data_IF_622934099336
#
_entry.id   IF_622934099336
#
_cell.length_a   1.000
_cell.length_b   1.000
_cell.length_c   1.000
_cell.angle_alpha   90.00
_cell.angle_beta   90.00
_cell.angle_gamma   90.00
#
_symmetry.space_group_name_H-M   'P 1'
#
loop_
_entity.id
_entity.type
_entity.pdbx_description
1 polymer ?
#
# COMPACT_ATOMS: atom_id res chain seq x y z
N UNK A 1 -1.68 6.44 6.49
CA UNK A 1 -2.38 5.19 6.36
C UNK A 1 -2.38 4.34 4.70
N UNK A 2 -1.61 3.02 5.01
CA UNK A 2 -1.76 2.89 3.78
C UNK A 2 -2.82 1.44 4.09
N UNK A 3 -4.06 1.13 3.80
CA UNK A 3 -4.65 0.25 3.56
C UNK A 3 -4.50 -0.94 2.90
N UNK A 4 -4.53 -1.88 3.33
CA UNK A 4 -4.87 -2.88 2.44
C UNK A 4 -5.91 -4.18 2.31
N UNK A 5 -6.98 -4.63 1.27
CA UNK A 5 -8.32 -5.24 1.61
C UNK A 5 -7.69 -6.35 0.80
N UNK A 6 -7.09 -7.58 1.59
CA UNK A 6 -7.61 -8.62 1.45
C UNK A 6 -7.36 -9.41 2.83
N UNK A 7 -8.76 -9.86 3.64
CA UNK A 7 -8.89 -10.44 5.01
C UNK A 7 -7.49 -9.28 6.07
N UNK A 8 -7.57 -7.89 5.87
CA UNK A 8 -7.58 -7.24 6.77
C UNK A 8 -6.19 -7.05 7.47
N UNK A 9 -5.06 -6.44 6.52
CA UNK A 9 -3.99 -5.80 6.97
C UNK A 9 -3.59 -4.64 6.81
N UNK A 10 -2.99 -3.77 7.64
CA UNK A 10 -2.29 -2.84 7.85
C UNK A 10 -0.40 -2.07 8.17
N UNK A 11 -0.44 -1.15 7.89
CA UNK A 11 0.56 -0.67 7.61
C UNK A 11 0.87 1.10 8.32
N UNK A 12 1.48 0.68 9.52
CA UNK A 12 2.06 2.19 10.43
C UNK A 12 2.91 2.90 10.14
N UNK A 13 2.85 4.01 9.30
CA UNK A 13 3.59 4.97 9.01
C UNK A 13 3.10 6.15 9.13
N UNK A 14 3.18 7.17 10.81
CA UNK A 14 3.01 8.16 11.21
C UNK A 14 1.96 8.73 11.20
N UNK A 15 1.41 9.44 13.05
CA UNK A 15 0.37 9.85 13.24
C UNK A 15 -0.33 11.30 12.42
N UNK A 16 -1.63 10.71 12.53
CA UNK A 16 -3.00 11.27 12.99
C UNK A 16 -4.00 9.89 12.89
N UNK A 17 -4.34 9.65 14.05
CA UNK A 17 -5.28 8.30 14.09
C UNK A 17 -6.54 8.94 14.41
N UNK A 18 -7.39 9.24 13.08
CA UNK A 18 -8.96 8.61 13.45
C UNK A 18 -9.09 7.13 13.86
N UNK A 19 -9.71 6.87 14.65
CA UNK A 19 -10.10 5.38 15.32
C UNK A 19 -10.82 4.71 14.77
N UNK A 20 -10.44 4.01 13.33
CA UNK A 20 -11.59 3.37 13.42
C UNK A 20 -10.74 2.00 13.88
N UNK A 21 -11.27 1.66 14.58
CA UNK A 21 -10.60 0.66 15.63
C UNK A 21 -10.38 -0.65 14.72
N UNK A 22 -8.68 -0.92 15.04
CA UNK A 22 -8.39 -1.86 14.88
C UNK A 22 -9.44 -3.61 15.07
N UNK A 23 -9.97 -3.36 15.74
CA UNK A 23 -10.60 -4.14 16.75
C UNK A 23 -12.63 -4.83 16.11
N UNK A 24 -12.99 -3.34 15.32
CA UNK A 24 -13.95 -3.25 14.82
C UNK A 24 -14.22 -3.95 13.40
N UNK A 25 -12.56 -4.00 12.74
CA UNK A 25 -12.89 -4.83 11.33
C UNK A 25 -12.16 -6.13 11.58
N UNK A 26 -11.32 -6.77 12.81
CA UNK A 26 -10.24 -7.70 13.03
C UNK A 26 -8.79 -7.65 11.85
N UNK A 27 -8.45 -6.46 11.94
CA UNK A 27 -7.26 -6.18 11.44
C UNK A 27 -6.00 -6.47 11.45
N UNK A 28 -5.19 -7.40 11.26
CA UNK A 28 -3.62 -7.05 11.61
C UNK A 28 -2.93 -6.64 11.05
N UNK A 29 -1.72 -5.56 12.03
CA UNK A 29 -1.11 -5.38 11.80
C UNK A 29 0.36 -6.31 11.09
N UNK A 30 0.91 -5.96 9.72
CA UNK A 30 1.96 -6.62 9.48
C UNK A 30 2.95 -5.62 8.49
N UNK A 31 4.10 -6.59 8.26
CA UNK A 31 5.51 -5.97 7.37
C UNK A 31 4.84 -5.31 5.82
N UNK A 32 5.54 -4.14 5.56
CA UNK A 32 5.30 -3.39 4.28
C UNK A 32 5.34 -4.87 3.02
N UNK A 33 6.30 -5.14 3.07
CA UNK A 33 6.53 -6.41 1.87
C UNK A 33 5.70 -7.65 2.41
N UNK A 34 4.96 -8.04 3.53
CA UNK A 34 3.50 -8.79 3.80
C UNK A 34 2.58 -8.30 3.25
N UNK A 35 2.42 -7.30 3.76
CA UNK A 35 1.24 -6.22 3.31
C UNK A 35 0.78 -6.23 1.67
N UNK A 36 2.19 -5.96 0.75
CA UNK A 36 2.23 -6.21 -0.80
C UNK A 36 2.06 -7.45 -1.13
N UNK A 37 2.52 -8.40 -0.88
CA UNK A 37 2.45 -10.05 -1.22
C UNK A 37 1.13 -10.40 -1.01
N UNK A 38 0.40 -9.97 0.14
CA UNK A 38 -0.90 -11.02 0.45
C UNK A 38 -2.17 -10.22 -0.13
N UNK A 39 -1.56 -9.00 -0.43
CA UNK A 39 -2.95 -8.17 -0.67
C UNK A 39 -3.80 -8.78 -2.28
N UNK A 40 -5.25 -8.26 -2.16
CA UNK A 40 -6.40 -8.14 -3.22
C UNK A 40 -6.46 -6.60 -3.72
N UNK A 41 -6.27 -6.12 -2.69
CA UNK A 41 -6.41 -4.19 -3.05
C UNK A 41 -5.44 -3.80 -2.07
N UNK A 42 -4.95 -2.81 -3.02
CA UNK A 42 -4.37 -2.12 -1.65
C UNK A 42 -4.42 -0.70 -1.72
N UNK A 43 -5.03 0.08 -0.96
CA UNK A 43 -5.27 1.82 -1.01
C UNK A 43 -4.11 2.40 -0.36
N UNK A 44 -3.84 3.17 -0.89
CA UNK A 44 -2.58 4.44 -0.22
C UNK A 44 -3.57 5.08 0.31
N UNK A 45 -3.67 5.62 1.38
CA UNK A 45 -3.96 6.79 2.31
C UNK A 45 -3.42 7.80 3.35
N UNK A 46 -1.86 7.22 3.53
CA UNK A 46 -0.82 7.76 3.81
C UNK A 46 -0.02 9.33 3.32
N UNK A 47 0.45 9.77 4.60
CA UNK A 47 1.15 11.34 4.34
C UNK A 47 2.18 10.75 3.48
N UNK A 48 2.56 11.51 2.75
CA UNK A 48 4.11 11.90 1.87
C UNK A 48 5.22 12.41 3.17
N UNK A 49 6.03 11.12 3.06
CA UNK A 49 7.42 11.79 3.84
C UNK A 49 8.19 10.92 3.31
N UNK A 50 9.62 11.21 3.83
CA UNK A 50 10.65 10.95 3.20
C UNK A 50 11.03 9.08 2.74
N UNK A 51 9.74 8.74 4.24
CA UNK A 51 9.90 7.09 4.60
C UNK A 51 8.82 6.60 3.32
N UNK A 52 7.67 7.01 2.94
CA UNK A 52 6.35 7.09 1.81
C UNK A 52 6.67 7.48 0.71
N UNK A 53 7.74 8.22 0.56
CA UNK A 53 7.87 8.69 -0.75
C UNK A 53 8.90 7.75 -1.60
N UNK A 54 8.09 7.23 -2.71
CA UNK A 54 8.08 5.97 -4.11
C UNK A 54 8.15 4.76 -3.09
N UNK A 55 7.71 4.48 -2.48
CA UNK A 55 7.65 3.21 -1.59
C UNK A 55 6.83 2.21 -2.08
N UNK A 56 6.22 2.79 -3.42
CA UNK A 56 5.29 1.95 -4.05
C UNK A 56 6.49 1.95 -5.56
N UNK A 57 7.36 1.13 -5.78
CA UNK A 57 8.36 1.35 -6.58
C UNK A 57 8.70 -0.13 -7.41
N UNK A 58 9.72 -0.68 -9.01
CA UNK A 58 9.39 -2.23 -9.04
C UNK A 58 9.89 -2.98 -8.34
N UNK A 59 10.20 -3.49 -6.99
CA UNK A 59 10.31 -4.37 -5.77
C UNK A 59 9.16 -4.37 -5.52
N UNK A 60 8.43 -3.10 -4.52
CA UNK A 60 6.89 -3.47 -4.45
C UNK A 60 5.73 -4.47 -5.61
N UNK A 61 5.91 -3.73 -6.56
CA UNK A 61 5.12 -4.16 -7.70
C UNK A 61 5.46 -5.38 -8.30
N UNK A 62 6.51 -6.02 -8.48
CA UNK A 62 7.12 -7.29 -8.68
C UNK A 62 6.59 -7.97 -7.28
N UNK A 63 6.53 -7.86 -6.27
CA UNK A 63 5.97 -8.40 -5.10
C UNK A 63 3.97 -8.68 -5.30
N UNK A 64 3.29 -7.79 -5.44
CA UNK A 64 2.34 -7.83 -5.71
C UNK A 64 1.49 -8.74 -6.50
N UNK A 65 0.45 -9.72 -6.10
CA UNK A 65 -0.50 -10.18 -6.92
C UNK A 65 -0.42 -10.08 -8.38
N UNK A 66 0.00 -10.70 -9.46
CA UNK A 66 -0.71 -9.91 -10.50
C UNK A 66 -2.17 -9.62 -10.82
N UNK A 67 -3.21 -10.20 -9.85
CA UNK A 67 -4.28 -9.69 -9.84
C UNK A 67 -4.40 -8.14 -9.17
N UNK A 68 -3.83 -7.95 -8.07
CA UNK A 68 -3.87 -6.87 -7.06
C UNK A 68 -4.05 -5.38 -7.87
N UNK A 69 -5.09 -4.72 -6.97
CA UNK A 69 -5.39 -3.69 -7.12
C UNK A 69 -4.34 -2.38 -6.38
N UNK A 70 -3.83 -1.64 -6.77
CA UNK A 70 -3.23 -0.21 -6.23
C UNK A 70 -4.15 1.21 -6.47
N UNK A 71 -4.45 1.72 -5.62
CA UNK A 71 -5.31 2.71 -5.56
C UNK A 71 -4.71 3.65 -4.59
N UNK A 72 -4.38 4.88 -5.18
CA UNK A 72 -3.77 5.66 -4.45
C UNK A 72 -4.34 6.59 -4.29
N UNK A 73 -4.89 7.14 -3.30
CA UNK A 73 -6.09 7.90 -2.67
C UNK A 73 -5.29 9.29 -2.12
N UNK A 74 -3.55 9.64 -1.61
CA UNK A 74 -3.32 9.94 -1.22
C UNK A 74 -2.54 10.96 -1.73
N UNK A 75 -1.11 10.67 -1.69
CA UNK A 75 -0.01 12.12 -2.90
C UNK A 75 0.79 11.19 -4.02
N UNK A 76 0.37 11.52 -4.90
CA UNK A 76 1.39 10.72 -6.48
C UNK A 76 2.78 10.35 -5.86
N UNK A 77 3.93 11.48 -5.46
CA UNK A 77 4.91 10.81 -5.23
C UNK A 77 4.77 9.63 -4.08
N UNK A 78 3.65 9.18 -3.79
CA UNK A 78 4.09 7.86 -2.59
C UNK A 78 4.49 6.91 -3.87
N UNK A 79 3.76 7.17 -5.31
CA UNK A 79 3.89 5.70 -6.13
C UNK A 79 4.96 6.31 -7.11
N UNK A 80 5.90 5.66 -7.60
CA UNK A 80 6.96 5.43 -8.32
C UNK A 80 6.17 5.76 -10.06
N UNK A 81 5.64 6.58 -10.57
CA UNK A 81 5.23 6.93 -11.86
C UNK A 81 5.86 5.97 -13.17
N UNK A 82 7.50 6.44 -13.17
CA UNK A 82 8.04 5.25 -14.59
C UNK A 82 7.82 3.91 -13.88
N UNK A 83 8.21 3.35 -12.78
CA UNK A 83 8.01 2.06 -12.34
C UNK A 83 6.44 1.28 -12.59
N UNK A 84 5.71 2.51 -12.23
CA UNK A 84 3.64 1.65 -12.96
C UNK A 84 4.04 1.69 -13.90
N UNK A 85 4.15 3.04 -14.57
CA UNK A 85 3.99 2.56 -16.21
C UNK A 85 4.99 1.58 -16.90
N UNK A 86 6.45 1.04 -16.42
CA UNK A 86 6.71 0.06 -16.98
C UNK A 86 6.36 -1.45 -16.29
N UNK A 87 5.67 -1.44 -15.23
CA UNK A 87 5.29 -2.45 -15.09
C UNK A 87 3.41 -2.72 -15.29
N UNK A 88 2.94 -1.88 -16.20
CA UNK A 88 1.20 -1.78 -16.54
C UNK A 88 1.65 -1.81 -18.04
N UNK A 89 2.80 -1.59 -18.70
CA UNK A 89 3.37 -1.94 -20.30
C UNK A 89 3.93 -3.53 -20.57
N UNK A 90 4.24 -3.72 -19.34
CA UNK A 90 5.01 -5.63 -19.28
C UNK A 90 3.92 -6.44 -18.80
N UNK A 91 2.90 -6.84 -18.38
CA UNK A 91 1.76 -7.39 -18.30
C UNK A 91 2.24 -8.22 -16.72
#
# INVERSE_FOLDING_TARGET
MIFAYANCTYDYSDTVVEVVSIWQFNAKKVPFTELVEKSDIIFIAASLTPQTHRAFKSTAFQKMKPTAVLVNIARGPIVNQENLYTFTNNG
#
